data_IF_027964493374
#
_entry.id   IF_027964493374
#
_cell.length_a   1.000
_cell.length_b   1.000
_cell.length_c   1.000
_cell.angle_alpha   90.00
_cell.angle_beta   90.00
_cell.angle_gamma   90.00
#
_symmetry.space_group_name_H-M   'P 1'
#
loop_
_entity.id
_entity.type
_entity.pdbx_description
1 polymer ?
#
# COMPACT_ATOMS: atom_id res chain seq x y z
N UNK A 1 3.90 -15.78 8.83
CA UNK A 1 5.51 -15.33 7.96
C UNK A 1 6.14 -16.43 7.53
N UNK A 2 6.28 -17.19 8.36
CA UNK A 2 7.94 -18.58 8.30
C UNK A 2 7.14 -19.47 7.26
N UNK A 3 6.19 -19.79 7.29
CA UNK A 3 5.50 -20.72 6.72
C UNK A 3 4.76 -20.19 5.03
N UNK A 4 5.33 -18.82 4.55
CA UNK A 4 5.00 -18.24 3.71
C UNK A 4 6.36 -18.59 2.07
N UNK A 5 5.31 -18.72 1.13
CA UNK A 5 5.46 -19.43 -0.06
C UNK A 5 5.85 -18.56 -1.11
N UNK A 6 7.19 -18.28 -1.01
CA UNK A 6 8.16 -17.64 -2.24
C UNK A 6 7.53 -18.31 -3.96
N UNK A 7 6.65 -17.37 -4.16
CA UNK A 7 6.31 -17.87 -6.19
C UNK A 7 7.36 -17.64 -6.71
N UNK A 8 8.03 -16.74 -6.97
CA UNK A 8 8.75 -16.18 -8.42
C UNK A 8 9.77 -14.94 -7.63
N UNK A 9 10.83 -14.46 -8.15
CA UNK A 9 11.64 -13.20 -8.18
C UNK A 9 11.79 -12.78 -9.13
N UNK A 10 11.42 -11.14 -9.22
CA UNK A 10 11.75 -10.57 -10.64
C UNK A 10 13.33 -9.47 -10.26
N UNK A 11 13.69 -9.21 -11.47
CA UNK A 11 14.98 -8.82 -11.39
C UNK A 11 15.90 -9.47 -10.53
N UNK A 12 17.12 -8.66 -10.57
CA UNK A 12 18.62 -9.25 -9.77
C UNK A 12 18.72 -7.94 -8.49
N UNK A 13 18.69 -8.34 -7.59
CA UNK A 13 19.41 -7.54 -6.10
C UNK A 13 20.97 -6.50 -7.02
N UNK A 14 20.82 -5.33 -6.70
CA UNK A 14 21.73 -4.62 -7.16
C UNK A 14 23.26 -4.90 -6.28
N UNK A 15 24.37 -5.18 -6.99
CA UNK A 15 25.79 -5.36 -6.09
C UNK A 15 26.63 -4.69 -6.16
N UNK A 16 27.12 -3.92 -4.95
CA UNK A 16 28.29 -2.96 -4.55
C UNK A 16 29.55 -2.99 -4.17
N UNK A 17 30.48 -2.91 -4.56
CA UNK A 17 31.66 -2.68 -4.36
C UNK A 17 31.96 -1.49 -3.10
N UNK A 18 30.79 -1.64 -2.01
CA UNK A 18 31.29 -0.67 -0.96
C UNK A 18 30.13 -1.34 -0.12
N UNK A 19 30.32 -0.85 1.18
CA UNK A 19 28.90 -1.22 1.91
C UNK A 19 27.49 -0.60 2.01
N UNK A 20 26.68 -0.61 1.85
CA UNK A 20 25.41 0.24 1.33
C UNK A 20 24.77 0.34 2.65
N UNK A 21 24.44 1.94 2.93
CA UNK A 21 24.03 2.41 4.32
C UNK A 21 22.34 2.19 4.07
N UNK A 22 21.96 1.95 5.03
CA UNK A 22 20.72 1.83 5.31
C UNK A 22 20.50 3.92 4.88
N UNK A 23 18.52 3.77 4.57
CA UNK A 23 18.02 4.77 4.32
C UNK A 23 18.03 5.40 5.27
N UNK A 24 17.99 5.49 6.63
CA UNK A 24 17.91 6.31 7.57
C UNK A 24 19.31 7.15 7.92
N UNK A 25 20.77 6.66 7.47
CA UNK A 25 22.33 7.44 7.57
C UNK A 25 22.19 8.00 6.16
N UNK A 26 21.48 7.48 5.25
CA UNK A 26 21.75 8.37 4.21
C UNK A 26 20.47 9.07 4.06
N UNK A 27 19.57 9.52 4.45
CA UNK A 27 18.55 10.93 4.95
C UNK A 27 19.09 11.48 5.99
N UNK A 28 19.50 11.36 7.10
CA UNK A 28 20.39 12.33 8.05
C UNK A 28 21.39 13.10 7.04
N UNK A 29 22.10 12.30 6.80
CA UNK A 29 23.16 13.05 6.03
C UNK A 29 22.83 13.75 4.78
N UNK A 30 21.76 13.37 3.59
CA UNK A 30 21.22 14.18 3.02
C UNK A 30 20.68 15.37 3.68
N UNK A 31 20.17 15.32 4.75
CA UNK A 31 19.31 16.27 5.63
C UNK A 31 17.24 16.05 4.74
N UNK A 32 17.28 14.78 4.17
CA UNK A 32 16.01 14.41 3.55
C UNK A 32 15.13 13.63 4.65
N UNK A 33 15.50 13.20 5.60
CA UNK A 33 14.86 12.46 6.54
C UNK A 33 15.21 13.30 8.71
N UNK A 34 14.36 14.25 9.13
CA UNK A 34 14.48 14.94 10.06
C UNK A 34 13.52 14.20 10.92
N UNK A 35 13.84 13.28 11.65
CA UNK A 35 13.74 12.58 12.76
C UNK A 35 13.44 13.05 14.16
N UNK A 36 14.02 13.68 14.15
CA UNK A 36 14.63 14.79 15.45
C UNK A 36 13.12 15.89 15.60
N UNK A 37 12.77 16.33 14.07
CA UNK A 37 11.50 17.56 14.00
C UNK A 37 10.74 16.74 14.24
N UNK A 38 10.39 15.53 13.88
CA UNK A 38 9.19 14.30 13.78
C UNK A 38 8.33 14.29 14.98
N UNK A 39 9.91 14.03 15.55
CA UNK A 39 8.85 14.06 17.50
C UNK A 39 8.53 14.99 18.21
N UNK A 40 9.62 16.41 18.15
CA UNK A 40 9.06 17.28 18.35
C UNK A 40 7.78 17.71 17.90
N UNK A 41 7.64 17.50 16.56
CA UNK A 41 5.88 18.41 16.24
C UNK A 41 5.15 17.15 16.33
N UNK A 42 5.23 16.25 16.81
CA UNK A 42 4.03 14.90 16.77
C UNK A 42 4.54 13.70 18.44
N UNK A 43 5.49 12.81 17.80
CA UNK A 43 5.81 11.82 18.78
C UNK A 43 6.51 10.88 18.08
N UNK A 44 7.48 9.73 18.82
CA UNK A 44 7.68 8.65 17.83
C UNK A 44 7.27 7.87 16.56
N UNK A 45 7.88 7.48 15.66
CA UNK A 45 7.31 6.84 14.44
C UNK A 45 6.61 7.87 13.70
N UNK A 46 7.12 9.07 13.76
CA UNK A 46 6.90 10.03 13.28
C UNK A 46 8.55 10.95 11.92
N UNK A 47 8.36 10.95 10.80
CA UNK A 47 9.59 11.53 10.34
C UNK A 47 8.93 13.11 9.47
N UNK A 48 10.03 14.05 9.50
CA UNK A 48 9.61 15.09 8.60
C UNK A 48 10.72 14.67 7.41
N UNK A 49 9.76 14.78 5.93
CA UNK A 49 10.81 14.62 4.87
C UNK A 49 11.13 16.17 4.39
N UNK A 50 12.72 16.63 3.74
CA UNK A 50 12.60 17.78 3.38
C UNK A 50 13.56 17.27 2.38
N UNK A 51 14.19 18.62 1.40
CA UNK A 51 14.55 18.88 0.34
C UNK A 51 13.86 17.88 -0.78
N UNK A 52 15.32 17.45 -1.73
CA UNK A 52 14.95 16.40 -2.78
C UNK A 52 14.04 15.42 -2.09
N UNK A 53 14.25 14.95 -1.01
CA UNK A 53 13.41 13.46 -0.50
C UNK A 53 12.43 13.91 0.00
N UNK A 54 11.48 14.74 0.30
CA UNK A 54 10.82 15.27 0.01
C UNK A 54 9.85 15.77 -1.02
N UNK A 55 10.21 16.30 -2.71
CA UNK A 55 10.41 16.20 -3.83
C UNK A 55 10.21 14.75 -3.93
N UNK A 56 10.77 13.91 -3.76
CA UNK A 56 10.69 12.48 -4.85
C UNK A 56 9.82 11.65 -4.18
N UNK A 57 9.61 11.78 -2.60
CA UNK A 57 7.93 11.21 -2.37
C UNK A 57 7.04 11.91 -3.17
N UNK A 58 6.69 12.94 -3.39
CA UNK A 58 5.78 13.95 -4.20
C UNK A 58 5.85 13.63 -5.76
N UNK A 59 7.00 12.88 -6.17
CA UNK A 59 7.03 12.22 -7.84
C UNK A 59 6.74 10.87 -7.28
N UNK A 60 6.97 10.24 -6.43
CA UNK A 60 6.65 9.28 -6.19
C UNK A 60 4.84 8.96 -6.52
N UNK A 61 4.42 9.58 -5.90
CA UNK A 61 2.66 9.77 -6.06
C UNK A 61 2.24 10.04 -7.27
N UNK A 62 2.66 10.88 -7.96
CA UNK A 62 2.21 11.18 -9.13
C UNK A 62 2.52 9.83 -9.92
N UNK A 63 3.90 9.36 -9.91
CA UNK A 63 3.88 8.14 -11.20
C UNK A 63 3.36 7.22 -10.64
N UNK A 64 2.78 6.26 -9.53
CA UNK A 64 2.31 5.38 -9.07
C UNK A 64 0.93 5.60 -9.62
N UNK A 65 0.28 7.02 -9.15
CA UNK A 65 -1.04 6.89 -10.20
C UNK A 65 -1.07 7.08 -11.71
N UNK A 66 0.02 7.59 -12.15
CA UNK A 66 0.29 7.61 -13.56
C UNK A 66 0.13 6.32 -14.37
N UNK A 67 0.75 5.17 -13.31
CA UNK A 67 1.24 4.06 -13.60
C UNK A 67 0.01 3.68 -13.98
N UNK A 68 -1.10 3.52 -12.71
CA UNK A 68 -1.82 2.86 -12.74
C UNK A 68 -3.24 2.84 -13.53
N UNK A 69 -3.45 4.47 -13.58
CA UNK A 69 -4.40 4.50 -14.76
C UNK A 69 -4.19 4.71 -15.93
N UNK A 70 -2.65 4.38 -16.58
CA UNK A 70 -2.33 3.68 -17.82
C UNK A 70 -2.60 1.81 -17.83
N UNK A 71 -2.91 1.81 -16.76
CA UNK A 71 -3.67 0.34 -16.60
C UNK A 71 -4.86 -0.13 -16.72
N UNK A 72 -5.66 0.93 -16.25
CA UNK A 72 -7.12 1.32 -16.80
C UNK A 72 -7.85 1.42 -14.88
N UNK A 73 -7.27 1.85 -14.04
CA UNK A 73 -7.61 2.33 -12.86
C UNK A 73 -7.92 3.75 -12.84
N UNK A 74 -9.73 3.76 -12.66
CA UNK A 74 -9.95 5.35 -12.36
C UNK A 74 -9.28 5.81 -11.24
N UNK A 75 -8.64 6.68 -11.53
CA UNK A 75 -8.21 8.15 -10.31
C UNK A 75 -9.47 8.52 -9.31
N UNK A 76 -9.43 7.78 -8.16
CA UNK A 76 -10.61 8.95 -6.64
C UNK A 76 -9.37 9.32 -6.33
N UNK A 77 -10.18 10.59 -5.64
CA UNK A 77 -9.75 10.92 -4.11
C UNK A 77 -11.02 10.87 -3.14
N UNK A 78 -10.44 10.94 -2.31
CA UNK A 78 -11.40 10.49 -0.86
C UNK A 78 -11.26 10.80 0.59
N UNK A 79 -11.97 11.37 1.50
CA UNK A 79 -11.56 12.08 2.36
C UNK A 79 -10.94 10.88 3.39
N UNK A 80 -10.58 11.36 4.45
CA UNK A 80 -9.46 10.37 4.92
C UNK A 80 -9.86 10.77 6.20
N UNK A 81 -11.60 11.14 6.88
CA UNK A 81 -11.90 11.14 7.76
C UNK A 81 -12.94 10.02 7.63
N UNK A 82 -13.37 8.81 7.76
CA UNK A 82 -14.93 8.25 7.59
C UNK A 82 -15.66 7.54 9.12
N UNK A 83 -16.78 7.65 8.83
CA UNK A 83 -17.65 7.08 9.58
C UNK A 83 -17.44 5.45 10.01
N UNK A 84 -17.86 5.08 10.93
CA UNK A 84 -18.23 3.72 11.55
C UNK A 84 -18.53 2.65 11.44
N UNK A 85 -19.57 2.92 10.08
CA UNK A 85 -20.28 2.09 9.29
C UNK A 85 -19.21 1.76 8.05
N UNK A 86 -18.52 3.02 7.63
CA UNK A 86 -17.35 2.75 6.58
C UNK A 86 -16.43 1.99 6.96
N UNK A 87 -16.11 2.00 8.41
CA UNK A 87 -14.85 1.56 9.09
C UNK A 87 -15.21 -0.31 9.32
N UNK A 88 -16.44 -0.70 9.58
CA UNK A 88 -17.02 -2.10 9.30
C UNK A 88 -17.18 -2.75 8.24
N UNK A 89 -17.37 -1.84 7.37
CA UNK A 89 -17.78 -2.53 5.83
C UNK A 89 -16.21 -3.35 5.09
N UNK A 90 -15.31 -2.77 5.65
CA UNK A 90 -14.02 -3.45 5.13
C UNK A 90 -13.17 -4.33 6.73
N UNK A 91 -13.90 -4.21 7.57
CA UNK A 91 -13.14 -5.19 8.22
C UNK A 91 -12.34 -4.63 9.72
N UNK A 92 -12.18 -3.60 9.72
CA UNK A 92 -11.41 -2.94 10.69
C UNK A 92 -12.10 -2.50 11.98
N UNK A 93 -13.29 -2.56 11.93
CA UNK A 93 -14.44 -2.35 12.71
C UNK A 93 -15.30 -4.05 13.07
N UNK A 94 -15.25 -4.52 13.73
CA UNK A 94 -14.40 -4.05 15.67
C UNK A 94 -13.65 -4.19 16.33
N UNK A 95 -12.77 -5.31 15.56
CA UNK A 95 -11.87 -6.22 15.45
C UNK A 95 -10.47 -5.30 15.90
N UNK A 96 -10.34 -4.55 15.30
CA UNK A 96 -9.04 -3.68 15.05
C UNK A 96 -9.21 -1.99 15.45
N UNK A 97 -10.25 -2.12 16.34
CA UNK A 97 -10.71 -0.92 17.06
C UNK A 97 -9.41 0.18 17.62
N UNK A 98 -8.45 -0.88 18.36
CA UNK A 98 -7.38 -0.45 18.90
C UNK A 98 -6.35 0.07 18.34
N UNK A 99 -6.58 -0.23 16.89
CA UNK A 99 -5.39 0.30 16.13
C UNK A 99 -6.01 1.26 15.32
N UNK A 100 -6.84 1.82 15.37
CA UNK A 100 -7.57 3.12 14.33
C UNK A 100 -7.23 4.16 15.42
N UNK A 101 -6.72 5.60 15.22
CA UNK A 101 -6.93 6.54 15.28
C UNK A 101 -8.91 7.10 15.46
N UNK A 102 -9.26 7.41 16.58
CA UNK A 102 -10.90 7.69 16.36
C UNK A 102 -10.53 9.42 17.09
N UNK A 103 -11.81 10.16 16.25
CA UNK A 103 -11.64 11.33 16.37
C UNK A 103 -12.85 11.54 17.96
N UNK A 104 -12.13 12.16 18.89
CA UNK A 104 -12.73 12.26 20.58
C UNK A 104 -14.55 12.70 20.05
N UNK A 105 -15.12 12.63 20.80
CA UNK A 105 -16.61 12.63 20.73
C UNK A 105 -17.64 12.60 18.99
N UNK A 106 -16.86 12.56 17.98
CA UNK A 106 -17.24 12.04 16.74
C UNK A 106 -17.14 10.58 16.49
N UNK A 107 -18.53 10.32 15.60
CA UNK A 107 -17.84 8.68 15.12
C UNK A 107 -17.24 8.58 13.27
N UNK A 108 -16.02 9.33 13.97
CA UNK A 108 -14.69 9.65 12.78
C UNK A 108 -13.45 8.92 12.80
N UNK A 109 -13.15 7.97 12.43
CA UNK A 109 -11.69 7.22 12.25
C UNK A 109 -10.69 7.90 10.94
N UNK A 110 -9.88 8.26 11.78
CA UNK A 110 -8.86 8.69 10.30
C UNK A 110 -8.48 6.78 9.68
N UNK A 111 -8.64 7.01 8.47
CA UNK A 111 -8.06 6.10 7.36
C UNK A 111 -6.78 5.32 7.73
N UNK A 112 -6.81 3.81 8.06
CA UNK A 112 -5.26 3.36 7.49
C UNK A 112 -5.03 2.53 6.66
N UNK A 113 -5.81 3.35 5.71
CA UNK A 113 -5.94 2.34 4.08
C UNK A 113 -6.74 3.11 3.07
N UNK A 114 -6.63 3.52 1.94
CA UNK A 114 -7.61 4.14 0.84
C UNK A 114 -8.60 3.12 0.44
N UNK A 115 -8.43 1.59 0.75
CA UNK A 115 -8.93 0.39 0.91
C UNK A 115 -10.39 0.84 1.31
N UNK A 116 -10.33 1.38 2.57
CA UNK A 116 -11.50 1.69 3.35
C UNK A 116 -12.86 2.69 3.09
N UNK A 117 -12.15 4.01 2.57
CA UNK A 117 -13.45 4.37 1.99
C UNK A 117 -13.70 4.01 0.09
N UNK A 118 -12.58 3.88 0.13
CA UNK A 118 -13.02 3.47 -1.98
C UNK A 118 -13.62 2.04 -2.13
N UNK A 119 -13.21 1.23 -0.90
CA UNK A 119 -14.38 0.06 -1.27
C UNK A 119 -15.90 0.55 -0.95
N UNK A 120 -15.89 1.47 0.17
CA UNK A 120 -17.31 1.44 0.57
C UNK A 120 -17.80 3.02 -0.22
N UNK A 121 -17.54 3.37 -1.68
CA UNK A 121 -17.88 4.10 -2.72
C UNK A 121 -19.60 4.00 -2.69
N UNK A 122 -19.11 2.03 -2.90
CA UNK A 122 -20.74 1.67 -3.34
C UNK A 122 -21.14 1.23 -2.13
N UNK A 123 -21.14 1.16 -0.92
CA UNK A 123 -21.68 0.68 0.31
C UNK A 123 -23.61 0.77 0.44
N UNK A 124 -23.97 -0.49 0.00
CA UNK A 124 -25.31 -0.32 -0.16
C UNK A 124 -25.92 -0.16 -1.40
N UNK A 125 -25.25 -0.21 -2.45
CA UNK A 125 -26.01 -0.22 -3.93
C UNK A 125 -26.10 -1.49 -4.18
N UNK A 126 -26.84 -1.42 -5.76
CA UNK A 126 -26.88 -2.50 -6.21
C UNK A 126 -26.65 -2.18 -7.83
N UNK A 127 -25.31 -2.70 -8.04
CA UNK A 127 -24.70 -2.06 -9.06
C UNK A 127 -25.19 -2.97 -10.25
N UNK A 128 -25.24 -1.98 -11.78
CA UNK A 128 -25.40 -2.72 -13.00
C UNK A 128 -24.09 -3.71 -13.25
N UNK A 129 -24.80 -4.79 -13.99
CA UNK A 129 -23.80 -6.09 -14.15
C UNK A 129 -22.67 -5.82 -14.82
N UNK A 130 -22.99 -4.85 -16.62
CA UNK A 130 -22.02 -4.42 -17.25
C UNK A 130 -21.32 -2.73 -16.78
N UNK A 131 -21.50 -2.42 -15.44
CA UNK A 131 -20.08 -1.79 -15.15
C UNK A 131 -19.38 -2.26 -14.35
N UNK A 132 -18.71 -3.91 -14.07
CA UNK A 132 -18.33 -4.71 -13.51
C UNK A 132 -17.06 -5.06 -14.57
N UNK A 133 -15.65 -5.31 -14.19
CA UNK A 133 -15.52 -4.93 -13.35
C UNK A 133 -15.20 -3.20 -12.74
N UNK A 134 -15.15 -2.88 -12.04
CA UNK A 134 -14.91 -1.43 -11.57
C UNK A 134 -13.38 -1.27 -10.74
N UNK A 135 -12.97 -0.65 -11.13
CA UNK A 135 -11.15 -0.72 -10.84
C UNK A 135 -10.82 0.56 -10.67
N UNK A 136 -10.49 0.85 -9.33
CA UNK A 136 -9.92 2.49 -8.76
C UNK A 136 -8.66 2.12 -8.47
N UNK A 137 -8.03 3.47 -8.53
CA UNK A 137 -6.95 4.09 -7.90
C UNK A 137 -7.14 5.24 -7.29
N UNK A 138 -6.60 5.09 -5.57
CA UNK A 138 -6.41 6.58 -4.70
C UNK A 138 -4.48 6.23 -3.85
N UNK A 139 -4.60 7.57 -4.01
CA UNK A 139 -3.55 8.39 -3.08
C UNK A 139 -4.38 8.62 -1.77
N UNK A 140 -3.81 8.39 -0.44
CA UNK A 140 -3.69 9.16 0.76
C UNK A 140 -2.77 9.00 2.02
N UNK A 141 -2.72 9.52 2.56
CA UNK A 141 -1.76 9.30 4.23
C UNK A 141 -3.14 8.72 4.68
N UNK A 142 -2.57 7.77 5.14
CA UNK A 142 -2.31 6.06 6.28
C UNK A 142 -1.95 6.49 7.20
N UNK A 143 -3.00 5.95 8.59
CA UNK A 143 -2.99 6.14 9.57
C UNK A 143 -3.05 5.33 11.04
N UNK A 144 -1.91 4.72 11.31
CA UNK A 144 -2.01 3.67 12.42
C UNK A 144 -1.65 3.49 13.53
N UNK A 145 -1.94 3.19 14.73
CA UNK A 145 -1.77 3.14 15.87
C UNK A 145 -0.40 2.11 16.34
N UNK A 146 0.08 1.06 15.03
CA UNK A 146 0.95 0.67 15.45
C UNK A 146 1.04 -0.67 16.84
N UNK A 147 -0.20 -0.39 17.56
CA UNK A 147 -0.35 -1.22 18.80
C UNK A 147 0.51 -2.58 18.57
N UNK A 148 1.16 -3.06 19.80
CA UNK A 148 1.94 -4.24 20.06
C UNK A 148 3.30 -4.49 18.96
N UNK A 149 3.79 -3.33 18.30
CA UNK A 149 5.00 -3.28 17.46
C UNK A 149 6.10 -2.66 18.43
N UNK A 150 6.46 -3.39 19.63
CA UNK A 150 7.01 -2.66 20.65
C UNK A 150 8.67 -3.32 19.79
N UNK A 151 9.67 -2.42 19.78
CA UNK A 151 10.70 -3.05 19.54
C UNK A 151 11.21 -3.62 18.05
N UNK A 152 10.30 -3.66 17.11
CA UNK A 152 10.41 -3.97 15.68
C UNK A 152 10.54 -2.49 14.64
N UNK A 153 11.22 -2.39 13.87
CA UNK A 153 11.59 -1.39 13.21
C UNK A 153 11.24 0.17 13.41
N UNK A 154 12.34 0.17 14.77
CA UNK A 154 12.45 1.54 15.81
C UNK A 154 13.52 3.01 15.31
N UNK A 155 13.81 1.97 13.78
CA UNK A 155 14.89 3.56 13.19
C UNK A 155 14.22 3.60 11.97
N UNK A 156 14.34 4.07 11.00
CA UNK A 156 14.12 4.45 9.78
C UNK A 156 12.05 4.88 9.84
N UNK A 157 12.05 4.84 8.58
CA UNK A 157 10.79 5.39 7.76
C UNK A 157 9.80 3.99 7.21
N UNK A 158 10.36 2.88 7.47
CA UNK A 158 9.43 1.77 7.39
C UNK A 158 7.98 1.44 8.03
N UNK A 159 8.36 1.52 9.41
CA UNK A 159 6.89 1.94 10.28
C UNK A 159 6.69 3.19 10.82
N UNK A 160 5.44 3.82 10.39
CA UNK A 160 5.50 4.81 10.93
C UNK A 160 3.66 4.85 11.21
N UNK A 161 3.40 5.85 11.97
CA UNK A 161 1.83 6.32 12.36
C UNK A 161 0.93 6.45 11.24
N UNK A 162 2.07 7.62 10.59
CA UNK A 162 1.62 7.91 9.25
C UNK A 162 2.47 8.11 8.21
N UNK A 163 2.09 7.43 6.90
CA UNK A 163 2.65 7.09 5.75
C UNK A 163 1.61 7.42 4.79
N UNK A 164 2.40 7.04 3.31
CA UNK A 164 2.13 8.03 2.41
C UNK A 164 1.27 6.03 1.49
N UNK A 165 0.43 6.11 1.01
CA UNK A 165 0.09 5.13 -0.39
C UNK A 165 -0.53 5.51 -1.01
N UNK A 166 -0.34 4.77 -2.24
CA UNK A 166 -1.51 4.63 -3.58
C UNK A 166 -1.58 3.30 -3.47
N UNK A 167 -3.11 3.10 -3.49
CA UNK A 167 -3.95 2.23 -3.62
C UNK A 167 -4.80 1.59 -5.15
N UNK A 168 -4.71 0.07 -5.26
CA UNK A 168 -5.80 -0.03 -6.12
C UNK A 168 -6.78 -0.51 -5.89
N UNK A 169 -7.74 -0.90 -5.87
CA UNK A 169 -9.46 -1.43 -5.35
C UNK A 169 -10.20 -2.21 -6.37
N UNK A 170 -10.40 -2.64 -6.79
CA UNK A 170 -11.53 -3.58 -7.46
C UNK A 170 -12.96 -4.15 -6.91
N UNK A 171 -13.98 -4.17 -7.84
CA UNK A 171 -15.31 -3.90 -7.40
C UNK A 171 -15.25 -4.91 -8.52
N UNK A 172 -15.80 -6.35 -8.57
CA UNK A 172 -15.77 -7.31 -9.70
C UNK A 172 -17.29 -8.31 -9.27
N UNK A 173 -17.71 -8.85 -10.49
CA UNK A 173 -18.60 -10.28 -10.66
C UNK A 173 -17.39 -11.73 -9.71
N UNK A 174 -17.89 -12.46 -8.91
CA UNK A 174 -17.23 -13.56 -8.86
C UNK A 174 -16.46 -13.94 -9.76
N UNK A 175 -16.92 -14.27 -11.00
CA UNK A 175 -16.08 -15.60 -11.91
C UNK A 175 -14.76 -14.08 -12.25
N UNK A 176 -15.11 -13.06 -12.27
CA UNK A 176 -14.05 -12.14 -12.50
C UNK A 176 -12.97 -12.05 -11.63
N UNK A 177 -13.28 -12.22 -10.36
CA UNK A 177 -12.64 -12.32 -9.40
C UNK A 177 -10.92 -12.41 -9.51
N UNK A 178 -10.53 -14.23 -9.49
CA UNK A 178 -8.88 -14.47 -9.88
C UNK A 178 -8.42 -13.80 -10.91
N UNK A 179 -9.12 -12.95 -12.07
CA UNK A 179 -8.38 -12.65 -13.01
C UNK A 179 -7.71 -11.30 -12.62
N UNK A 180 -8.86 -10.58 -12.30
CA UNK A 180 -8.24 -9.18 -11.79
C UNK A 180 -7.52 -9.42 -10.70
N UNK A 181 -7.37 -10.48 -9.48
CA UNK A 181 -6.46 -10.27 -8.82
C UNK A 181 -5.29 -10.66 -9.35
N UNK A 182 -4.94 -11.65 -10.55
CA UNK A 182 -3.68 -11.04 -10.99
C UNK A 182 -3.31 -10.12 -12.11
N UNK A 183 -4.28 -9.63 -12.38
CA UNK A 183 -3.67 -8.26 -13.15
C UNK A 183 -3.34 -6.90 -12.16
N UNK A 184 -4.03 -6.73 -11.00
CA UNK A 184 -3.35 -5.92 -9.64
C UNK A 184 -2.17 -6.52 -9.26
N UNK A 185 -1.87 -7.68 -9.36
CA UNK A 185 -0.55 -7.82 -8.42
C UNK A 185 0.40 -8.22 -9.28
N UNK A 186 0.58 -8.15 -11.26
CA UNK A 186 0.75 -7.72 -11.75
C UNK A 186 1.36 -6.26 -12.26
N UNK A 187 0.21 -5.44 -11.85
CA UNK A 187 0.12 -3.66 -11.76
C UNK A 187 1.24 -3.56 -10.95
N UNK A 188 1.06 -3.49 -9.68
CA UNK A 188 2.43 -3.35 -8.78
C UNK A 188 3.50 -4.07 -8.95
N UNK A 189 3.88 -5.29 -8.94
CA UNK A 189 4.73 -6.15 -9.89
C UNK A 189 5.90 -5.24 -10.82
N UNK A 190 5.16 -5.20 -12.21
CA UNK A 190 5.18 -4.41 -13.19
C UNK A 190 5.86 -2.85 -12.88
N UNK A 191 5.18 -2.08 -11.89
CA UNK A 191 5.23 -0.91 -11.13
C UNK A 191 6.77 -0.99 -10.33
N UNK A 192 7.19 -1.94 -9.59
CA UNK A 192 8.41 -2.05 -8.83
C UNK A 192 9.52 -2.32 -10.24
N UNK A 193 9.54 -3.32 -10.87
CA UNK A 193 10.07 -3.53 -12.24
C UNK A 193 10.30 -2.07 -12.56
N UNK A 194 10.04 -1.53 -13.12
CA UNK A 194 9.59 0.02 -14.18
C UNK A 194 10.65 1.36 -13.03
N UNK A 195 10.79 0.91 -11.74
CA UNK A 195 11.56 1.53 -10.91
C UNK A 195 12.89 0.85 -10.67
N UNK A 196 12.99 0.13 -11.26
CA UNK A 196 14.43 -1.04 -11.57
C UNK A 196 14.93 -1.90 -9.99
N UNK A 197 13.30 -1.71 -9.43
CA UNK A 197 13.79 -2.57 -7.88
C UNK A 197 13.36 -3.97 -7.39
N UNK A 198 14.49 -4.49 -7.46
CA UNK A 198 14.61 -6.36 -7.15
C UNK A 198 13.63 -6.22 -6.48
N UNK A 199 12.47 -7.60 -6.48
CA UNK A 199 11.39 -8.08 -5.66
C UNK A 199 11.17 -9.40 -5.45
N UNK A 200 10.57 -9.57 -4.73
CA UNK A 200 9.94 -11.33 -4.79
C UNK A 200 8.37 -11.46 -4.60
N UNK A 201 7.88 -12.09 -5.29
CA UNK A 201 6.37 -12.98 -5.07
C UNK A 201 6.25 -13.41 -3.59
N UNK A 202 5.73 -13.36 -2.28
CA UNK A 202 5.05 -14.06 -1.33
C UNK A 202 3.90 -14.38 -1.00
N UNK A 203 3.15 -15.72 -1.16
CA UNK A 203 2.13 -16.20 -0.96
C UNK A 203 2.21 -16.66 0.65
N UNK A 204 0.79 -15.63 1.32
CA UNK A 204 0.80 -15.58 2.41
C UNK A 204 -0.26 -17.25 3.19
N UNK A 205 1.01 -18.05 3.54
CA UNK A 205 -0.42 -18.81 4.83
C UNK A 205 -0.99 -18.51 5.20
N UNK A 206 -2.04 -19.60 5.64
CA UNK A 206 -3.52 -19.42 6.30
C UNK A 206 -3.32 -18.37 7.23
N UNK A 207 -2.09 -19.14 8.51
CA UNK A 207 -2.14 -18.19 9.88
C UNK A 207 -1.37 -16.68 9.20
N UNK A 208 -0.97 -16.17 8.42
CA UNK A 208 -0.55 -14.86 7.96
C UNK A 208 -1.74 -13.85 7.01
N UNK A 209 -2.54 -14.57 6.88
CA UNK A 209 -3.51 -14.11 5.89
C UNK A 209 -4.07 -12.66 6.94
N UNK A 210 -4.20 -11.27 6.78
CA UNK A 210 -5.06 -10.26 7.29
C UNK A 210 -6.85 -10.83 7.03
N UNK A 211 -7.61 -9.93 7.92
CA UNK A 211 -8.92 -10.25 8.62
C UNK A 211 -9.57 -10.83 7.46
N UNK A 212 -9.99 -9.93 6.86
CA UNK A 212 -10.95 -9.76 5.72
C UNK A 212 -10.55 -10.16 3.92
N UNK A 213 -9.07 -11.01 3.83
CA UNK A 213 -8.59 -11.63 3.00
C UNK A 213 -8.52 -13.14 3.02
N UNK A 214 -9.25 -13.72 1.64
CA UNK A 214 -9.58 -15.06 1.55
C UNK A 214 -8.09 -15.40 0.56
N UNK A 215 -7.06 -14.68 -0.12
CA UNK A 215 -5.91 -14.92 -0.25
C UNK A 215 -5.22 -13.68 -0.71
N UNK A 216 -3.87 -13.85 -0.15
CA UNK A 216 -3.13 -12.96 -0.43
C UNK A 216 -1.48 -12.95 -1.03
N UNK A 217 -1.20 -12.06 -1.59
CA UNK A 217 0.30 -12.35 -2.38
C UNK A 217 0.83 -11.06 -1.83
N UNK A 218 2.00 -10.96 -1.25
CA UNK A 218 2.49 -9.96 -0.89
C UNK A 218 4.13 -9.84 -2.07
N UNK A 219 4.40 -8.63 -2.04
CA UNK A 219 5.54 -8.12 -3.02
C UNK A 219 6.09 -7.38 -1.93
N UNK A 220 7.83 -7.91 -1.76
CA UNK A 220 8.71 -7.68 -0.89
C UNK A 220 9.84 -6.98 -1.94
N UNK A 221 10.44 -6.17 -1.69
CA UNK A 221 11.65 -5.33 -2.35
C UNK A 221 12.72 -5.66 -1.72
N UNK A 222 13.98 -5.62 -2.29
CA UNK A 222 15.17 -5.92 -1.59
C UNK A 222 15.61 -4.39 -1.48
N UNK A 223 16.35 -4.67 0.25
CA UNK A 223 16.91 -3.40 1.16
C UNK A 223 18.57 -3.93 1.19
N UNK A 224 19.28 -3.33 0.73
CA UNK A 224 20.52 -3.92 0.33
C UNK A 224 21.18 -3.46 2.12
N UNK A 225 20.95 -2.49 2.50
CA UNK A 225 21.61 -2.07 3.81
C UNK A 225 20.88 -3.15 4.82
N UNK A 226 19.70 -3.94 4.71
CA UNK A 226 19.22 -4.72 5.45
C UNK A 226 20.11 -6.10 5.39
N UNK A 227 20.39 -6.31 4.00
CA UNK A 227 20.19 -7.36 2.96
C UNK A 227 19.16 -8.51 3.27
N UNK A 228 18.10 -8.19 2.77
CA UNK A 228 16.82 -8.88 2.52
C UNK A 228 15.55 -8.07 1.98
N UNK A 229 15.01 -8.97 1.71
CA UNK A 229 13.54 -8.65 0.95
C UNK A 229 12.66 -8.38 2.38
N UNK A 230 11.97 -6.81 1.71
CA UNK A 230 10.58 -6.21 2.72
C UNK A 230 10.06 -6.30 2.16
N UNK A 231 8.62 -6.79 2.99
CA UNK A 231 7.25 -6.35 2.01
C UNK A 231 6.76 -4.32 2.02
N UNK A 232 6.43 -4.20 0.54
CA UNK A 232 6.55 -3.40 0.02
C UNK A 232 4.33 -2.78 -0.54
N UNK A 233 4.16 -4.26 -0.48
CA UNK A 233 2.38 -4.19 -1.10
C UNK A 233 2.17 -5.79 -0.75
N UNK A 234 1.07 -5.64 -0.38
CA UNK A 234 0.11 -6.36 0.23
C UNK A 234 -1.05 -6.84 -1.12
N UNK A 235 -1.28 -7.90 -2.18
CA UNK A 235 -2.60 -7.76 -2.91
C UNK A 235 -3.54 -8.58 -2.88
N UNK A 236 -4.75 -8.84 -2.28
CA UNK A 236 -5.46 -9.31 -1.73
C UNK A 236 -6.65 -9.20 -2.39
N UNK A 237 -7.84 -10.56 -2.35
CA UNK A 237 -8.84 -11.02 -2.69
C UNK A 237 -9.48 -11.51 -1.81
N UNK A 238 -10.35 -10.70 -1.32
CA UNK A 238 -11.37 -10.51 -0.45
C UNK A 238 -12.89 -11.77 -0.36
N UNK A 239 -12.76 -11.77 -1.68
CA UNK A 239 -13.96 -12.37 -2.00
C UNK A 239 -15.31 -11.50 -2.08
N UNK A 240 -16.23 -12.20 -1.24
CA UNK A 240 -17.74 -11.57 -0.75
C UNK A 240 -17.37 -11.13 0.80
N UNK A 241 -16.36 -11.42 1.48
CA UNK A 241 -16.13 -10.80 3.05
C UNK A 241 -17.03 -9.10 3.61
N UNK A 242 -16.17 -8.56 2.62
CA UNK A 242 -16.48 -6.97 2.75
C UNK A 242 -17.89 -6.77 2.20
N UNK A 243 -18.02 -7.11 0.80
CA UNK A 243 -19.45 -6.99 0.02
C UNK A 243 -20.69 -7.34 1.16
N UNK A 244 -20.44 -8.47 1.61
CA UNK A 244 -21.84 -8.54 2.94
C UNK A 244 -21.63 -7.79 3.96
N UNK A 245 -20.69 -7.02 4.03
CA UNK A 245 -20.52 -6.41 5.64
C UNK A 245 -20.76 -5.03 5.20
N UNK A 246 -20.68 -4.57 3.66
CA UNK A 246 -21.02 -3.41 2.82
C UNK A 246 -22.37 -3.06 2.36
N UNK A 247 -22.78 -4.39 2.44
CA UNK A 247 -24.34 -4.40 1.45
C UNK A 247 -23.99 -4.34 -0.42
N UNK A 248 -22.90 -4.51 -0.82
CA UNK A 248 -22.45 -3.94 -2.42
C UNK A 248 -22.81 -5.21 -3.27
N UNK A 249 -24.23 -5.11 -3.91
CA UNK A 249 -24.79 -6.22 -4.34
C UNK A 249 -24.53 -5.97 -5.85
N UNK A 250 -24.84 -7.07 -6.83
CA UNK A 250 -24.95 -6.83 -8.48
C UNK A 250 -26.58 -7.53 -9.15
N UNK A 251 -26.86 -7.25 -9.76
CA UNK A 251 -27.84 -8.10 -10.51
C UNK A 251 -27.20 -9.15 -11.90
N UNK A 252 -27.60 -9.87 -11.52
CA UNK A 252 -26.92 -11.15 -12.56
C UNK A 252 -28.23 -11.35 -13.34
N UNK A 253 -27.45 -11.92 -14.69
CA UNK A 253 -28.37 -12.30 -15.52
C UNK A 253 -30.01 -12.41 -15.26
N UNK A 254 -29.79 -13.20 -14.52
CA UNK A 254 -31.42 -13.69 -14.11
C UNK A 254 -32.15 -12.67 -13.00
N UNK A 255 -31.66 -11.13 -12.79
CA UNK A 255 -32.33 -10.34 -12.12
C UNK A 255 -32.34 -10.60 -10.79
N UNK A 256 -31.43 -11.23 -10.19
CA UNK A 256 -31.37 -11.48 -9.03
C UNK A 256 -30.39 -10.88 -8.05
N UNK A 257 -30.21 -10.61 -7.39
CA UNK A 257 -29.15 -9.86 -6.40
C UNK A 257 -28.34 -10.56 -6.04
N UNK A 258 -27.14 -10.51 -6.41
CA UNK A 258 -26.12 -11.49 -5.93
C UNK A 258 -24.92 -10.21 -5.23
N UNK A 259 -23.87 -11.08 -4.63
CA UNK A 259 -22.89 -10.35 -4.01
C UNK A 259 -21.64 -9.95 -4.46
N UNK A 260 -21.39 -8.98 -4.58
CA UNK A 260 -19.87 -8.40 -5.42
C UNK A 260 -18.65 -9.17 -4.75
N UNK A 261 -17.63 -9.73 -5.45
CA UNK A 261 -16.27 -9.79 -4.88
C UNK A 261 -15.00 -8.36 -4.87
N UNK A 262 -14.42 -8.17 -3.67
CA UNK A 262 -13.88 -6.98 -3.71
C UNK A 262 -12.24 -7.60 -3.58
N UNK A 263 -11.31 -6.99 -3.98
CA UNK A 263 -9.90 -6.74 -4.25
C UNK A 263 -9.02 -5.55 -3.75
N UNK A 264 -8.24 -5.92 -3.17
CA UNK A 264 -7.50 -4.32 -3.13
C UNK A 264 -5.78 -5.00 -3.13
N UNK A 265 -4.84 -3.70 -3.11
CA UNK A 265 -3.37 -3.72 -3.37
C UNK A 265 -2.95 -2.59 -3.22
N UNK A 266 -1.86 -2.52 -2.18
CA UNK A 266 -0.89 -1.68 -2.62
C UNK A 266 -0.21 -1.20 -3.88
N UNK A 267 -0.14 -0.01 -4.94
CA UNK A 267 0.92 0.45 -5.60
C UNK A 267 1.04 1.54 -5.89
N UNK A 268 2.11 1.97 -4.78
CA UNK A 268 2.66 1.06 -3.36
C UNK A 268 2.71 1.92 -2.19
N UNK A 269 3.43 1.40 -1.19
CA UNK A 269 3.53 2.18 -0.22
C UNK A 269 4.67 3.08 -0.15
N UNK A 270 4.22 4.51 -0.57
CA UNK A 270 5.31 5.47 -0.96
C UNK A 270 6.30 5.42 0.04
N UNK A 271 6.25 5.76 1.34
CA UNK A 271 7.26 5.65 2.21
C UNK A 271 8.53 4.34 1.87
N UNK A 272 7.58 3.55 1.67
CA UNK A 272 8.66 2.53 1.42
C UNK A 272 9.61 2.15 0.03
N UNK A 273 8.97 2.19 -0.42
CA UNK A 273 9.32 2.49 -1.95
C UNK A 273 10.56 3.53 -2.00
N UNK A 274 10.64 5.13 -1.07
CA UNK A 274 11.24 5.85 -0.66
C UNK A 274 12.16 5.23 -0.63
N UNK A 275 12.10 4.10 0.96
CA UNK A 275 13.25 3.65 1.21
C UNK A 275 14.25 2.85 0.43
N UNK A 276 13.50 1.91 -0.24
CA UNK A 276 13.89 1.37 -1.67
C UNK A 276 14.98 1.89 -2.75
N UNK A 277 14.28 3.14 -2.94
CA UNK A 277 15.22 3.93 -3.95
C UNK A 277 16.23 4.62 -2.86
N UNK A 278 16.61 4.98 -2.13
CA UNK A 278 17.30 5.52 -1.44
C UNK A 278 18.95 4.28 -1.47
N UNK A 279 18.19 3.06 -0.82
CA UNK A 279 19.40 2.31 -0.68
C UNK A 279 19.80 1.10 -1.82
N UNK A 280 18.67 0.90 -3.09
CA UNK A 280 18.98 0.56 -4.54
C UNK A 280 20.03 1.61 -5.25
N UNK A 281 19.75 3.15 -5.36
CA UNK A 281 20.39 3.92 -5.85
C UNK A 281 21.65 4.70 -5.66
N UNK A 282 21.95 4.60 -4.61
CA UNK A 282 23.41 5.34 -3.74
C UNK A 282 24.59 4.46 -4.08
N UNK A 283 25.38 5.72 -4.70
CA UNK A 283 26.25 6.03 -4.70
C UNK A 283 27.47 5.48 -3.50
N UNK A 284 28.80 5.22 -3.59
CA UNK A 284 30.00 5.23 -2.28
C UNK A 284 30.17 6.29 -1.86
N UNK A 285 29.77 7.76 -2.45
CA UNK A 285 29.70 9.15 -1.81
C UNK A 285 28.64 9.30 -0.73
N UNK A 286 27.72 8.67 -1.05
CA UNK A 286 25.95 8.83 -0.38
C UNK A 286 25.07 9.36 -1.46
N UNK A 287 25.19 9.87 -2.27
CA UNK A 287 24.38 10.47 -3.22
C UNK A 287 23.36 9.52 -4.13
N UNK A 288 22.08 9.78 -3.67
CA UNK A 288 21.10 8.85 -4.56
C UNK A 288 20.86 9.49 -5.60
N UNK A 289 20.89 8.56 -7.00
CA UNK A 289 20.57 8.72 -8.18
C UNK A 289 19.09 8.24 -8.63
N UNK A 290 18.21 9.08 -9.22
CA UNK A 290 17.03 9.20 -9.53
C UNK A 290 16.79 8.07 -10.58
N UNK A 291 16.01 7.20 -10.17
CA UNK A 291 15.22 6.23 -11.54
C UNK A 291 14.88 6.93 -12.54
N UNK A 292 15.03 6.65 -14.05
CA UNK A 292 14.73 7.31 -15.21
C UNK A 292 13.53 7.85 -15.27
N UNK A 293 12.37 7.06 -15.24
CA UNK A 293 11.03 7.14 -15.05
C UNK A 293 10.40 8.21 -14.51
N UNK A 294 11.34 8.95 -13.13
CA UNK A 294 11.02 9.39 -12.20
C UNK A 294 11.47 11.03 -12.68
N UNK A 295 12.50 11.04 -13.87
CA UNK A 295 12.95 11.84 -14.08
C UNK A 295 12.05 13.81 -14.69
N UNK A 296 10.77 12.62 -15.00
CA UNK A 296 9.53 13.94 -15.78
C UNK A 296 8.68 14.81 -14.52
N UNK A 297 8.63 14.02 -13.36
CA UNK A 297 7.93 14.08 -12.04
C UNK A 297 9.09 14.75 -11.17
N UNK A 298 10.57 15.14 -11.12
CA UNK A 298 11.22 15.11 -10.02
C UNK A 298 12.74 16.37 -11.07
#
# INVERSE_FOLDING_TARGET
EDENVELKKVLNPPSFDFTPKEHFELGESLNWLDFVRGVKISQSRFCVLKNEGALLSRALVNYMIDFNRSRGFEFVNVPFLVNGATMFGTGQLPKFKEDMYKVDDEDLYLISTSEIPVTNLYSGEILASETLPIKMTCYSACFRKEAGSAGRDTRGIIRQHQFEKVELVSITKPEQSDSVFNEMLECASDLLSSLGLAHRHLMLCTGDLGFSAAKTVDLEVWLPGQNKYREISSVSNCRDFQARRAKIRYKNEQGKNELVHTLNGSSLAVGRTLVAIMENYQDKEGKIHIPDVLKKYF
#
